data_IF_730026792619
#
_entry.id   IF_730026792619
#
_cell.length_a   1.000
_cell.length_b   1.000
_cell.length_c   1.000
_cell.angle_alpha   90.00
_cell.angle_beta   90.00
_cell.angle_gamma   90.00
#
_symmetry.space_group_name_H-M   'P 1'
#
loop_
_entity.id
_entity.type
_entity.pdbx_description
1 polymer ?
#
# COMPACT_ATOMS: atom_id res chain seq x y z
N UNK A 1 -14.37 1.64 28.42
CA UNK A 1 -14.15 2.38 27.23
C UNK A 1 -12.57 2.92 26.79
N UNK A 2 -12.20 1.91 25.99
CA UNK A 2 -10.55 1.93 25.47
C UNK A 2 -10.55 2.98 24.53
N UNK A 3 -9.48 3.90 25.01
CA UNK A 3 -9.20 4.96 24.25
C UNK A 3 -9.16 5.05 22.65
N UNK A 4 -8.85 3.88 22.19
CA UNK A 4 -8.82 4.16 20.45
C UNK A 4 -10.30 4.01 19.86
N UNK A 5 -11.66 4.01 20.94
CA UNK A 5 -13.17 4.17 20.46
C UNK A 5 -13.46 5.74 20.03
N UNK A 6 -12.95 6.61 19.87
CA UNK A 6 -12.82 7.68 19.85
C UNK A 6 -12.38 8.42 18.43
N UNK A 7 -12.11 6.98 17.34
CA UNK A 7 -11.81 7.17 16.01
C UNK A 7 -13.55 7.37 15.25
N UNK A 8 -13.55 8.93 14.69
CA UNK A 8 -14.63 9.05 13.88
C UNK A 8 -14.71 9.11 12.34
N UNK A 9 -15.48 8.65 11.36
CA UNK A 9 -15.51 8.03 10.11
C UNK A 9 -14.74 9.96 9.97
N UNK A 10 -15.42 10.39 10.41
CA UNK A 10 -15.35 12.29 10.07
C UNK A 10 -14.42 12.53 10.66
N UNK A 11 -13.24 12.53 11.44
CA UNK A 11 -11.97 13.09 11.77
C UNK A 11 -11.48 12.25 10.67
N UNK A 12 -11.27 11.03 10.08
CA UNK A 12 -10.79 10.20 9.28
C UNK A 12 -11.05 10.66 8.10
N UNK A 13 -11.98 10.73 7.40
CA UNK A 13 -12.45 11.66 6.10
C UNK A 13 -12.15 13.50 6.06
N UNK A 14 -11.83 13.78 6.95
CA UNK A 14 -11.41 15.44 7.30
C UNK A 14 -9.98 15.50 6.93
N UNK A 15 -9.35 14.17 7.34
CA UNK A 15 -7.93 14.14 7.33
C UNK A 15 -7.51 13.68 5.79
N UNK A 16 -7.73 12.78 5.45
CA UNK A 16 -8.12 11.85 4.11
C UNK A 16 -8.02 13.42 2.69
N UNK A 17 -9.27 14.30 3.15
CA UNK A 17 -9.44 15.47 2.16
C UNK A 17 -8.45 16.30 2.45
N UNK A 18 -7.43 16.45 3.12
CA UNK A 18 -6.64 17.42 3.59
C UNK A 18 -5.22 16.97 2.97
N UNK A 19 -5.31 16.02 2.50
CA UNK A 19 -3.92 15.46 1.84
C UNK A 19 -4.38 15.64 0.43
N UNK A 20 -2.75 15.60 -0.20
CA UNK A 20 -2.55 15.68 -1.86
C UNK A 20 -3.58 14.22 -1.87
N UNK A 21 -3.65 14.37 -3.59
CA UNK A 21 -4.49 13.59 -4.39
C UNK A 21 -3.34 11.61 -4.14
N UNK A 22 -2.25 12.08 -4.53
CA UNK A 22 -1.96 10.67 -4.34
C UNK A 22 -1.20 10.10 -2.95
N UNK A 23 -0.91 10.84 -1.64
CA UNK A 23 -1.67 10.48 -0.63
C UNK A 23 -2.82 10.17 -0.08
N UNK A 24 -3.86 10.36 -0.46
CA UNK A 24 -5.31 9.70 0.04
C UNK A 24 -4.94 8.28 -1.03
N UNK A 25 -4.87 8.48 -2.21
CA UNK A 25 -4.50 6.83 -3.49
C UNK A 25 -4.09 6.21 -2.79
N UNK A 26 -2.42 6.35 -1.66
CA UNK A 26 -2.14 5.72 -1.32
C UNK A 26 -2.38 5.27 -0.11
N UNK A 27 -3.20 5.58 0.83
CA UNK A 27 -3.47 5.83 1.90
C UNK A 27 -4.87 4.46 1.95
N UNK A 28 -5.63 4.79 0.78
CA UNK A 28 -6.68 3.76 0.31
C UNK A 28 -6.29 2.10 0.09
N UNK A 29 -5.00 2.84 -0.57
CA UNK A 29 -4.37 1.23 -1.39
C UNK A 29 -3.87 0.46 -0.44
N UNK A 30 -3.00 1.23 0.63
CA UNK A 30 -2.75 0.33 2.12
C UNK A 30 -3.95 -0.44 3.03
N UNK A 31 -4.83 0.39 2.84
CA UNK A 31 -6.10 -0.35 3.76
C UNK A 31 -6.90 -1.51 2.38
N UNK A 32 -6.99 -1.53 1.61
CA UNK A 32 -7.25 -2.34 0.08
C UNK A 32 -6.17 -3.27 0.46
N UNK A 33 -4.77 -3.05 0.55
CA UNK A 33 -3.56 -4.40 0.54
C UNK A 33 -4.17 -4.59 2.52
N UNK A 34 -4.09 -4.26 2.83
CA UNK A 34 -3.89 -4.94 4.69
C UNK A 34 -5.01 -5.76 4.60
N UNK A 35 -6.55 -5.51 4.30
CA UNK A 35 -7.76 -6.38 3.76
C UNK A 35 -7.45 -7.79 3.16
N UNK A 36 -6.65 -7.25 1.81
CA UNK A 36 -6.86 -8.31 1.20
C UNK A 36 -5.60 -9.12 0.75
N UNK A 37 -4.23 -8.20 1.20
CA UNK A 37 -2.61 -8.87 1.39
C UNK A 37 -2.44 -9.84 2.41
N UNK A 38 -3.01 -9.67 3.40
CA UNK A 38 -3.04 -9.91 5.12
C UNK A 38 -2.46 -11.05 5.28
N UNK A 39 -2.57 -12.43 4.11
CA UNK A 39 -2.44 -13.67 4.29
C UNK A 39 -1.49 -14.02 3.18
N UNK A 40 -0.75 -13.22 2.40
CA UNK A 40 0.09 -13.05 1.03
C UNK A 40 1.69 -13.07 1.28
N UNK A 41 2.21 -14.41 1.74
CA UNK A 41 3.59 -14.40 2.44
C UNK A 41 4.50 -13.60 1.40
N UNK A 42 4.06 -13.35 0.21
CA UNK A 42 4.85 -12.59 -0.94
C UNK A 42 4.76 -11.19 -0.96
N UNK A 43 3.70 -10.58 0.34
CA UNK A 43 3.49 -8.99 0.49
C UNK A 43 3.97 -9.13 2.13
N UNK A 44 4.22 -8.05 2.11
CA UNK A 44 4.86 -6.94 2.73
C UNK A 44 3.89 -6.00 3.19
N UNK A 45 2.37 -6.07 3.93
CA UNK A 45 1.49 -5.38 4.05
C UNK A 45 2.15 -4.34 5.34
N UNK A 46 3.34 -4.58 6.28
CA UNK A 46 3.42 -4.02 6.98
C UNK A 46 4.08 -2.92 6.30
N UNK A 47 3.36 -1.53 6.37
CA UNK A 47 3.36 0.00 5.76
C UNK A 47 4.89 0.84 6.33
N UNK A 48 5.54 -0.05 7.58
CA UNK A 48 6.43 0.87 8.36
C UNK A 48 5.90 0.28 10.00
N UNK A 49 4.53 -0.30 9.88
CA UNK A 49 4.10 -1.14 11.07
C UNK A 49 4.91 -2.54 12.00
N UNK A 50 5.99 -2.32 11.58
CA UNK A 50 6.57 -3.74 11.75
C UNK A 50 5.95 -4.42 13.35
N UNK A 51 5.93 -5.76 13.82
CA UNK A 51 5.58 -5.69 15.25
C UNK A 51 7.47 -6.63 15.33
N UNK A 52 8.06 -5.40 15.42
CA UNK A 52 9.88 -5.46 16.17
C UNK A 52 9.05 -5.13 17.62
N UNK A 53 9.40 -5.28 18.31
CA UNK A 53 9.36 -4.98 20.09
C UNK A 53 10.04 -4.24 20.58
N UNK A 54 11.22 -3.49 20.02
CA UNK A 54 12.07 -2.34 19.84
C UNK A 54 11.47 -1.20 20.20
N UNK A 55 10.90 -0.28 19.77
CA UNK A 55 10.01 0.83 19.33
C UNK A 55 10.10 1.67 18.35
N UNK A 56 10.76 1.38 17.10
CA UNK A 56 10.74 1.93 16.20
C UNK A 56 9.31 2.30 15.40
N UNK A 57 8.36 0.89 15.45
CA UNK A 57 7.41 1.43 14.48
C UNK A 57 5.92 2.07 15.22
N UNK A 58 5.96 1.65 16.48
CA UNK A 58 5.09 2.72 16.75
C UNK A 58 5.32 3.99 17.02
N UNK A 59 6.43 4.33 17.14
CA UNK A 59 7.62 5.78 16.98
C UNK A 59 6.73 6.79 15.72
N UNK A 60 6.74 5.69 14.80
CA UNK A 60 5.79 6.24 12.96
C UNK A 60 4.29 6.71 13.11
N UNK A 61 3.79 5.50 13.79
CA UNK A 61 2.62 5.38 14.16
C UNK A 61 2.00 6.77 14.74
N UNK A 62 3.48 6.68 16.04
CA UNK A 62 3.12 7.88 16.87
C UNK A 62 3.14 9.54 16.32
N UNK A 63 4.23 9.50 15.45
CA UNK A 63 4.55 10.83 15.13
C UNK A 63 4.48 11.19 13.12
N UNK A 64 3.99 10.70 12.79
CA UNK A 64 3.60 10.35 11.29
C UNK A 64 1.51 10.55 11.42
N UNK A 65 1.25 11.66 11.31
CA UNK A 65 -0.26 11.27 11.24
C UNK A 65 -1.17 10.96 10.27
N UNK A 66 -0.19 10.94 8.76
CA UNK A 66 -0.52 9.57 7.96
C UNK A 66 -0.87 8.42 8.42
N UNK A 67 0.33 7.26 9.08
CA UNK A 67 0.04 6.29 9.46
C UNK A 67 -0.79 6.41 10.93
N UNK A 68 -0.65 7.56 11.35
CA UNK A 68 -1.97 7.62 12.34
C UNK A 68 -3.19 6.88 12.71
N UNK A 69 -3.59 7.89 11.20
CA UNK A 69 -4.80 7.75 10.44
C UNK A 69 -5.31 6.66 10.42
N UNK A 70 -4.53 6.03 9.50
CA UNK A 70 -4.35 4.85 8.33
C UNK A 70 -4.53 3.71 9.51
N UNK A 71 -4.07 3.69 10.71
CA UNK A 71 -4.10 2.49 11.41
C UNK A 71 -5.60 2.87 12.65
N UNK A 72 -6.08 3.53 13.05
CA UNK A 72 -7.00 3.93 13.61
C UNK A 72 -8.12 3.55 12.67
N UNK A 73 -8.39 3.99 11.34
CA UNK A 73 -9.30 3.87 10.56
C UNK A 73 -8.81 2.05 10.45
N UNK A 74 -7.69 1.30 9.95
CA UNK A 74 -8.02 -0.16 9.76
C UNK A 74 -8.29 -0.93 10.55
N UNK A 75 -7.92 -0.15 11.81
CA UNK A 75 -8.87 -0.76 12.81
C UNK A 75 -10.10 -0.89 13.28
N UNK A 76 -10.85 -0.13 12.59
CA UNK A 76 -12.06 0.45 12.58
C UNK A 76 -12.86 -0.38 12.05
N UNK A 77 -12.22 -0.56 10.89
CA UNK A 77 -13.27 -1.87 10.13
C UNK A 77 -13.42 -3.17 10.82
N UNK A 78 -12.83 -3.89 11.33
CA UNK A 78 -12.86 -4.83 12.00
C UNK A 78 -13.11 -4.60 13.35
N UNK A 79 -14.44 -5.59 14.22
CA UNK A 79 -14.78 -5.62 15.56
C UNK A 79 -13.75 -5.93 16.37
N UNK A 80 -12.77 -6.91 16.10
CA UNK A 80 -11.50 -7.12 16.86
C UNK A 80 -9.92 -6.85 16.23
N UNK A 81 -9.36 -5.80 16.39
CA UNK A 81 -7.85 -5.27 16.54
C UNK A 81 -6.93 -6.13 16.42
N UNK A 82 -7.31 -7.22 17.12
CA UNK A 82 -6.14 -8.49 17.16
C UNK A 82 -6.27 -9.73 16.19
N UNK A 83 -7.68 -9.79 15.25
CA UNK A 83 -8.28 -10.54 14.24
C UNK A 83 -7.53 -10.37 13.21
N UNK A 84 -7.53 -11.30 12.12
CA UNK A 84 -7.22 -10.76 10.31
C UNK A 84 -8.70 -10.55 9.84
N UNK A 85 -8.99 -9.80 9.10
CA UNK A 85 -10.12 -8.98 8.33
C UNK A 85 -10.75 -10.74 7.94
N UNK A 86 -12.42 -11.32 8.33
CA UNK A 86 -12.88 -11.70 7.57
C UNK A 86 -13.99 -11.42 6.66
N UNK A 87 -14.48 -12.64 6.00
CA UNK A 87 -15.21 -12.04 4.98
C UNK A 87 -16.63 -10.99 5.45
N UNK A 88 -16.60 -10.24 6.17
CA UNK A 88 -17.31 -9.28 7.01
C UNK A 88 -16.87 -8.13 6.41
N UNK A 89 -15.53 -8.11 7.12
CA UNK A 89 -14.73 -7.01 6.90
C UNK A 89 -14.14 -6.55 5.73
N UNK A 90 -14.31 -7.65 4.93
CA UNK A 90 -13.99 -7.39 3.25
C UNK A 90 -15.18 -6.62 2.84
N UNK A 91 -16.32 -7.60 2.91
CA UNK A 91 -17.96 -6.59 2.61
C UNK A 91 -17.45 -5.22 3.23
N UNK A 92 -17.59 -4.89 4.42
CA UNK A 92 -17.59 -3.45 4.80
C UNK A 92 -16.55 -2.56 4.24
N UNK A 93 -15.29 -3.48 3.95
CA UNK A 93 -14.14 -2.44 3.46
C UNK A 93 -15.28 -2.41 1.94
N UNK A 94 -15.47 -2.80 1.21
CA UNK A 94 -15.85 -3.04 -0.22
C UNK A 94 -17.47 -1.80 -0.51
N UNK A 95 -18.07 -1.64 0.69
CA UNK A 95 -19.03 -0.78 0.45
C UNK A 95 -18.29 0.78 0.43
N UNK A 96 -17.27 0.46 1.68
CA UNK A 96 -16.66 1.62 2.08
C UNK A 96 -16.49 2.60 1.08
N UNK A 97 -15.22 1.66 0.35
CA UNK A 97 -14.66 1.93 -0.94
C UNK A 97 -15.11 2.72 -1.61
N UNK A 98 -16.33 2.51 -1.93
CA UNK A 98 -17.11 3.00 -3.22
C UNK A 98 -17.86 4.25 -2.73
N UNK A 99 -18.29 4.23 -1.47
CA UNK A 99 -18.58 5.47 -0.94
C UNK A 99 -17.21 6.43 -0.82
N UNK A 100 -16.07 6.01 -0.77
CA UNK A 100 -14.95 7.35 -0.63
C UNK A 100 -14.42 7.27 -2.13
N UNK A 101 -14.52 6.30 -2.80
CA UNK A 101 -14.20 6.64 -4.30
C UNK A 101 -15.29 7.61 -4.90
N UNK A 102 -16.00 7.96 -4.97
CA UNK A 102 -17.55 8.43 -5.26
C UNK A 102 -16.94 10.43 -4.12
N UNK A 103 -16.91 9.79 -3.35
CA UNK A 103 -16.57 11.22 -2.56
C UNK A 103 -15.64 12.05 -3.05
N UNK A 104 -14.80 11.41 -3.07
CA UNK A 104 -12.95 11.77 -3.47
C UNK A 104 -13.16 11.78 -5.75
N UNK A 105 -14.25 11.84 -6.25
CA UNK A 105 -14.29 12.23 -7.21
C UNK A 105 -13.11 10.95 -8.01
N UNK A 106 -12.95 9.84 -7.70
CA UNK A 106 -11.95 8.75 -8.47
C UNK A 106 -12.80 7.61 -8.98
N UNK A 107 -12.28 7.12 -10.32
CA UNK A 107 -13.53 6.25 -10.74
C UNK A 107 -12.55 4.99 -10.48
N UNK A 108 -13.00 4.20 -10.17
CA UNK A 108 -13.10 2.48 -9.79
C UNK A 108 -11.65 1.96 -10.58
N UNK A 109 -12.33 2.01 -11.67
CA UNK A 109 -11.07 1.43 -13.01
C UNK A 109 -9.69 1.96 -12.53
N UNK A 110 -9.87 3.23 -12.51
CA UNK A 110 -8.59 3.78 -12.17
C UNK A 110 -7.98 3.52 -11.21
N UNK A 111 -8.74 3.65 -10.10
CA UNK A 111 -8.36 3.08 -8.70
C UNK A 111 -7.73 1.31 -9.23
N UNK A 112 -8.41 0.30 -9.60
CA UNK A 112 -7.79 -0.68 -9.62
C UNK A 112 -6.60 -0.94 -10.69
N UNK A 113 -6.55 -0.32 -11.76
CA UNK A 113 -5.67 0.11 -12.23
C UNK A 113 -4.33 0.41 -11.45
N UNK A 114 -4.70 1.21 -10.79
CA UNK A 114 -3.42 2.29 -10.06
C UNK A 114 -2.81 1.44 -8.75
N UNK A 115 -3.94 0.55 -8.06
CA UNK A 115 -3.57 -0.29 -6.93
C UNK A 115 -3.02 -1.81 -7.41
N UNK A 116 -2.67 -1.85 -8.90
CA UNK A 116 -2.14 -3.00 -9.29
C UNK A 116 -0.87 -2.33 -9.48
N UNK A 117 -0.64 -1.36 -9.60
CA UNK A 117 0.91 -0.84 -9.99
C UNK A 117 1.50 -0.72 -8.26
N UNK A 118 0.72 -0.22 -6.95
CA UNK A 118 1.23 -0.04 -6.07
C UNK A 118 1.26 -1.45 -5.74
N UNK A 119 0.81 -2.46 -5.64
CA UNK A 119 1.54 -3.60 -5.30
C UNK A 119 2.63 -4.45 -6.06
N UNK A 120 3.20 -3.81 -7.20
CA UNK A 120 4.45 -4.02 -7.86
C UNK A 120 5.42 -3.07 -6.73
N UNK A 121 5.10 -2.13 -6.39
CA UNK A 121 5.74 -1.47 -5.27
C UNK A 121 6.06 -2.48 -4.25
N UNK A 122 4.70 -2.79 -3.60
CA UNK A 122 5.59 -3.89 -2.43
C UNK A 122 6.12 -4.73 -2.57
N UNK A 123 5.78 -5.44 -3.89
CA UNK A 123 6.97 -6.47 -4.34
C UNK A 123 8.46 -6.22 -4.45
N UNK A 124 8.63 -5.14 -4.87
CA UNK A 124 10.14 -4.12 -5.35
C UNK A 124 10.81 -4.40 -3.57
N UNK A 125 9.61 -3.77 -2.39
CA UNK A 125 10.07 -3.10 -1.39
C UNK A 125 10.49 -4.55 -0.99
N UNK A 126 9.72 -5.73 -0.62
CA UNK A 126 9.84 -6.85 -0.26
C UNK A 126 11.41 -7.56 -0.65
N UNK A 127 11.42 -7.43 -2.09
CA UNK A 127 12.67 -8.10 -2.31
C UNK A 127 14.12 -7.15 -2.39
N UNK A 128 13.81 -6.27 -2.05
CA UNK A 128 14.91 -5.38 -1.60
C UNK A 128 15.72 -5.78 -0.90
N UNK A 129 15.83 -6.32 0.79
CA UNK A 129 16.45 -7.49 1.18
C UNK A 129 17.44 -6.61 2.20
N UNK A 130 17.89 -5.02 1.82
CA UNK A 130 18.89 -4.25 2.77
C UNK A 130 17.76 -3.27 3.12
N UNK A 131 18.68 -1.85 3.46
CA UNK A 131 18.15 -0.50 3.34
C UNK A 131 17.89 0.09 2.52
N UNK A 132 17.23 1.19 2.32
CA UNK A 132 17.28 2.20 1.14
C UNK A 132 18.76 2.80 0.74
N UNK A 133 19.60 3.15 1.72
CA UNK A 133 20.92 3.76 1.96
C UNK A 133 21.92 2.54 0.98
N UNK A 134 21.58 1.61 1.34
CA UNK A 134 22.50 0.25 0.58
C UNK A 134 22.35 0.51 -0.54
N UNK A 135 21.00 -0.11 -0.90
CA UNK A 135 20.13 -0.31 -2.33
C UNK A 135 20.29 1.19 -3.14
N UNK A 136 20.65 2.59 -2.77
CA UNK A 136 20.99 3.55 -3.64
C UNK A 136 22.41 3.38 -4.06
N UNK A 137 23.51 2.86 -3.39
CA UNK A 137 24.44 2.71 -3.93
C UNK A 137 24.42 1.36 -4.73
N UNK A 138 23.63 0.51 -5.03
CA UNK A 138 23.74 -0.65 -5.91
C UNK A 138 23.05 0.10 -7.37
N UNK A 139 21.93 0.46 -7.02
CA UNK A 139 20.68 0.62 -8.15
C UNK A 139 21.16 2.13 -8.72
N UNK A 140 21.73 2.87 -8.15
CA UNK A 140 21.79 4.37 -8.56
C UNK A 140 20.72 5.15 -9.06
N UNK A 141 19.76 4.61 -7.94
CA UNK A 141 18.39 5.37 -7.68
C UNK A 141 18.78 6.43 -6.36
N UNK A 142 18.47 7.14 -6.38
CA UNK A 142 18.48 7.84 -4.76
C UNK A 142 17.27 7.54 -4.19
N UNK A 143 17.74 7.47 -2.93
CA UNK A 143 16.53 7.01 -1.72
C UNK A 143 14.85 7.82 -1.87
N UNK A 144 14.75 9.10 -2.48
CA UNK A 144 13.98 9.36 -2.94
C UNK A 144 13.01 8.62 -3.60
N UNK A 145 13.95 8.23 -4.80
CA UNK A 145 12.91 7.33 -6.14
C UNK A 145 13.19 6.16 -5.63
N UNK A 146 13.72 5.29 -4.97
CA UNK A 146 13.58 4.24 -4.29
C UNK A 146 12.12 4.08 -3.37
N UNK A 147 12.12 5.66 -2.03
CA UNK A 147 10.56 5.78 -1.78
C UNK A 147 9.98 5.69 -2.91
N UNK A 148 9.90 6.35 -3.77
CA UNK A 148 8.77 6.78 -4.88
C UNK A 148 8.22 5.36 -5.42
N UNK A 149 9.25 4.87 -5.91
CA UNK A 149 8.72 3.17 -6.52
C UNK A 149 8.17 2.11 -5.62
N UNK A 150 8.54 2.52 -4.37
CA UNK A 150 8.34 1.29 -3.16
C UNK A 150 6.90 1.69 -2.55
N UNK A 151 6.78 3.21 -2.92
CA UNK A 151 5.70 3.95 -1.38
C UNK A 151 4.65 4.36 -2.15
N UNK A 152 4.56 4.67 -3.84
CA UNK A 152 4.06 5.58 -4.88
C UNK A 152 4.29 4.86 -5.84
N UNK A 153 4.51 3.49 -6.42
CA UNK A 153 4.78 2.82 -7.48
C UNK A 153 3.49 3.14 -8.76
N UNK A 154 2.50 3.44 -8.38
CA UNK A 154 1.42 4.09 -9.43
C UNK A 154 1.94 5.44 -10.21
N UNK A 155 2.74 6.16 -9.31
CA UNK A 155 3.16 7.44 -10.42
C UNK A 155 5.10 6.98 -11.05
N UNK A 156 5.17 5.71 -10.73
CA UNK A 156 6.74 5.30 -11.20
C UNK A 156 6.53 5.41 -13.23
N UNK A 157 7.60 5.79 -13.10
CA UNK A 157 8.38 5.50 -14.88
C UNK A 157 8.32 3.60 -14.85
N UNK A 158 7.86 2.85 -16.09
CA UNK A 158 8.56 1.82 -16.36
C UNK A 158 10.24 1.97 -16.24
N UNK A 159 10.49 2.99 -16.99
CA UNK A 159 11.96 2.97 -16.94
C UNK A 159 12.92 3.28 -15.66
N UNK A 160 12.10 3.06 -14.26
CA UNK A 160 12.42 3.77 -13.29
C UNK A 160 12.18 2.36 -12.04
N UNK A 161 11.28 2.07 -12.80
CA UNK A 161 10.95 0.57 -12.33
C UNK A 161 12.04 -0.52 -12.90
N UNK A 162 12.76 -0.60 -14.17
CA UNK A 162 13.51 -1.92 -14.97
C UNK A 162 15.03 -1.50 -14.05
N UNK A 163 15.21 -0.28 -13.82
CA UNK A 163 16.34 0.21 -13.01
C UNK A 163 16.62 -0.49 -11.71
N UNK A 164 15.39 -0.36 -11.30
CA UNK A 164 15.30 -0.86 -9.92
C UNK A 164 15.64 -2.39 -9.96
N UNK A 165 14.96 -2.95 -10.57
CA UNK A 165 14.99 -4.54 -10.80
C UNK A 165 16.53 -5.10 -11.57
N UNK A 166 16.66 -4.54 -12.41
CA UNK A 166 18.00 -4.77 -13.36
C UNK A 166 19.32 -4.37 -12.22
N UNK A 167 19.34 -3.53 -11.82
CA UNK A 167 20.23 -2.33 -11.19
C UNK A 167 20.61 -2.87 -9.78
N UNK A 168 19.23 -2.90 -8.88
CA UNK A 168 19.24 -3.07 -7.74
C UNK A 168 19.32 -4.29 -6.92
N UNK A 169 18.06 -4.74 -7.62
CA UNK A 169 17.81 -6.07 -7.52
C UNK A 169 18.91 -7.58 -8.13
N UNK A 170 19.32 -6.74 -9.67
CA UNK A 170 20.43 -7.62 -10.37
C UNK A 170 19.44 -8.99 -11.01
N UNK A 171 18.07 -8.34 -11.15
CA UNK A 171 17.38 -9.44 -11.81
C UNK A 171 16.54 -9.08 -13.53
N UNK A 172 16.68 -10.28 -14.42
CA UNK A 172 16.40 -9.98 -15.51
C UNK A 172 14.72 -9.93 -15.29
N UNK A 173 14.48 -8.93 -15.91
CA UNK A 173 12.96 -8.19 -15.89
C UNK A 173 12.55 -8.43 -17.44
N UNK A 174 11.51 -9.34 -17.86
CA UNK A 174 10.63 -9.27 -19.06
C UNK A 174 9.40 -8.47 -19.05
N UNK A 175 9.33 -7.52 -19.71
CA UNK A 175 7.76 -7.41 -20.30
C UNK A 175 7.40 -8.42 -20.90
N UNK A 176 6.50 -9.25 -20.47
CA UNK A 176 5.09 -9.70 -21.66
C UNK A 176 4.09 -9.24 -21.54
N UNK A 177 4.29 -8.03 -22.46
CA UNK A 177 2.69 -7.21 -23.15
C UNK A 177 1.99 -8.26 -24.21
N UNK A 178 2.06 -9.60 -24.37
CA UNK A 178 1.48 -10.12 -24.83
C UNK A 178 0.29 -10.42 -23.85
N UNK A 179 -1.30 -10.40 -24.58
CA UNK A 179 -2.20 -10.71 -24.27
C UNK A 179 -2.33 -11.77 -24.34
N UNK A 180 -3.12 -12.39 -22.72
CA UNK A 180 -3.31 -14.16 -23.13
C UNK A 180 -4.36 -14.62 -23.41
N UNK A 181 -4.27 -14.43 -24.68
CA UNK A 181 -5.28 -14.99 -25.35
C UNK A 181 -5.66 -16.22 -24.69
N UNK A 182 -6.89 -16.23 -24.08
CA UNK A 182 -7.30 -17.37 -23.74
C UNK A 182 -7.73 -18.59 -24.89
N UNK A 183 -6.66 -19.18 -24.84
CA UNK A 183 -7.28 -20.22 -26.65
C UNK A 183 -8.19 -20.97 -25.65
N UNK A 184 -9.47 -20.72 -25.95
CA UNK A 184 -10.30 -21.92 -25.76
C UNK A 184 -10.31 -23.37 -26.87
N UNK A 185 -9.73 -24.36 -26.57
CA UNK A 185 -9.82 -25.73 -26.88
C UNK A 185 -11.37 -25.96 -27.12
N UNK A 186 -11.49 -26.01 -28.49
CA UNK A 186 -13.02 -26.35 -29.44
C UNK A 186 -12.42 -28.42 -28.81
#
# INVERSE_FOLDING_TARGET
>A
MNPYYNFSMDEFLEYLRSLDVNKQMRMLFMLEASIYLCEDYDYDTNFGTYPDHQNLGFDKQLRTPFYKHYSRFLFSIPEDVFNKPDEKAKNDWKNLKEDLLKELNLSEEIFGYQYQLFIIGLKLKAKRLCSKKEFSLKSNLSVSKITQLEDYCFLAKISDIYMYVKKGLGREFKLDFSPKVSAKKN
#
